data_IF_348854621979
#
_entry.id   IF_348854621979
#
_cell.length_a   1.000
_cell.length_b   1.000
_cell.length_c   1.000
_cell.angle_alpha   90.00
_cell.angle_beta   90.00
_cell.angle_gamma   90.00
#
_symmetry.space_group_name_H-M   'P 1'
#
loop_
_entity.id
_entity.type
_entity.pdbx_description
1 polymer ?
#
# COMPACT_ATOMS: atom_id res chain seq x y z
N UNK A 1 -14.37 -8.89 16.15
CA UNK A 1 -14.58 -10.13 15.11
C UNK A 1 -15.81 -9.64 14.09
N UNK A 2 -17.02 -8.84 14.82
CA UNK A 2 -18.36 -8.41 14.24
C UNK A 2 -18.00 -7.67 13.12
N UNK A 3 -16.86 -6.69 13.00
CA UNK A 3 -16.52 -5.70 11.87
C UNK A 3 -16.31 -6.04 10.84
N UNK A 4 -15.25 -7.69 11.50
CA UNK A 4 -14.16 -8.39 10.18
C UNK A 4 -15.53 -8.97 9.50
N UNK A 5 -16.41 -9.92 10.09
CA UNK A 5 -17.54 -10.66 9.28
C UNK A 5 -18.30 -9.59 8.50
N UNK A 6 -18.92 -8.41 8.78
CA UNK A 6 -19.75 -7.52 8.52
C UNK A 6 -18.45 -7.32 6.78
N UNK A 7 -17.26 -7.16 7.21
CA UNK A 7 -16.82 -6.88 5.40
C UNK A 7 -16.63 -8.16 4.74
N UNK A 8 -15.92 -9.71 5.08
CA UNK A 8 -16.03 -10.69 4.81
C UNK A 8 -18.22 -10.83 4.11
N UNK A 9 -19.17 -10.66 4.89
CA UNK A 9 -20.10 -10.46 4.27
C UNK A 9 -20.51 -9.97 2.97
N UNK A 10 -19.51 -7.97 3.48
CA UNK A 10 -20.17 -7.95 2.51
C UNK A 10 -19.20 -8.28 0.90
N UNK A 11 -18.15 -8.77 0.80
CA UNK A 11 -17.22 -8.62 -0.22
C UNK A 11 -18.04 -9.93 -0.76
N UNK A 12 -18.40 -11.03 0.10
CA UNK A 12 -19.26 -12.23 -0.67
C UNK A 12 -20.31 -12.04 -1.14
N UNK A 13 -21.09 -10.63 -1.17
CA UNK A 13 -22.29 -10.23 -1.45
C UNK A 13 -22.14 -9.66 -2.90
N UNK A 14 -20.31 -8.86 -2.99
CA UNK A 14 -20.33 -8.25 -4.55
C UNK A 14 -19.39 -8.87 -5.57
N UNK A 15 -18.54 -10.40 -5.06
CA UNK A 15 -17.96 -10.93 -5.55
C UNK A 15 -18.86 -11.50 -6.84
N UNK A 16 -19.77 -12.23 -6.95
CA UNK A 16 -20.41 -12.31 -8.35
C UNK A 16 -20.36 -11.44 -9.28
N UNK A 17 -20.92 -10.00 -8.71
CA UNK A 17 -20.85 -9.15 -9.73
C UNK A 17 -19.44 -8.57 -9.67
N UNK A 18 -18.24 -8.61 -8.98
CA UNK A 18 -16.75 -8.79 -10.00
C UNK A 18 -16.24 -9.24 -10.55
N UNK A 19 -16.78 -10.56 -10.93
CA UNK A 19 -16.71 -11.96 -11.56
C UNK A 19 -16.88 -11.89 -12.75
N UNK A 20 -18.23 -11.22 -12.63
CA UNK A 20 -19.36 -10.86 -14.01
C UNK A 20 -18.42 -9.93 -15.05
N UNK A 21 -18.30 -9.02 -14.31
CA UNK A 21 -17.99 -7.46 -15.22
C UNK A 21 -16.18 -7.55 -15.55
N UNK A 22 -15.56 -8.12 -14.64
CA UNK A 22 -13.85 -8.22 -14.59
C UNK A 22 -13.41 -6.96 -13.70
N UNK A 23 -14.12 -6.74 -12.20
CA UNK A 23 -13.43 -5.39 -11.73
C UNK A 23 -13.06 -6.32 -10.07
N UNK A 24 -11.89 -5.47 -9.99
CA UNK A 24 -10.92 -5.93 -8.82
C UNK A 24 -10.92 -5.08 -7.79
N UNK A 25 -11.95 -5.68 -6.82
CA UNK A 25 -12.56 -4.45 -5.50
C UNK A 25 -10.33 -4.40 -4.57
N UNK A 26 -10.04 -3.01 -4.78
CA UNK A 26 -8.68 -2.92 -4.54
C UNK A 26 -8.69 -2.44 -2.44
N UNK A 27 -9.03 -3.46 -1.46
CA UNK A 27 -9.17 -3.00 0.00
C UNK A 27 -8.01 -2.30 0.26
N UNK A 28 -8.24 -0.56 1.02
CA UNK A 28 -7.12 0.04 1.42
C UNK A 28 -6.72 -0.42 3.05
N UNK A 29 -5.43 -0.51 3.21
CA UNK A 29 -6.39 -0.90 4.34
C UNK A 29 -6.32 0.62 5.86
N UNK A 30 -5.94 -0.26 6.84
CA UNK A 30 -6.30 1.02 8.52
C UNK A 30 -5.42 1.98 8.19
N UNK A 31 -5.41 3.37 8.34
CA UNK A 31 -4.49 4.11 8.53
C UNK A 31 -4.53 4.77 9.59
N UNK A 32 -4.01 4.98 10.79
CA UNK A 32 -2.98 3.87 10.60
C UNK A 32 -3.00 2.88 11.20
N UNK A 33 -2.24 1.81 11.18
CA UNK A 33 -2.15 0.47 11.46
C UNK A 33 -1.99 0.12 12.90
N UNK A 34 -2.75 0.74 13.49
CA UNK A 34 -3.36 -0.12 14.93
C UNK A 34 -4.16 1.28 15.20
N UNK A 35 -5.29 0.53 16.17
CA UNK A 35 -6.43 0.88 16.84
C UNK A 35 -6.58 2.40 17.29
N UNK A 36 -7.58 3.33 16.99
CA UNK A 36 -7.78 4.76 16.99
C UNK A 36 -8.82 4.81 18.11
N UNK A 37 -8.84 5.71 19.28
CA UNK A 37 -10.23 6.16 19.87
C UNK A 37 -11.06 4.60 20.15
N UNK A 38 -9.61 3.68 20.54
CA UNK A 38 -10.50 2.55 21.00
C UNK A 38 -11.47 1.65 19.62
N UNK A 39 -11.35 1.92 18.72
CA UNK A 39 -11.72 1.63 17.78
C UNK A 39 -11.31 0.08 17.00
N UNK A 40 -11.26 -0.77 16.61
CA UNK A 40 -10.57 -1.72 16.19
C UNK A 40 -10.17 -1.59 14.90
N UNK A 41 -9.29 -1.82 14.15
CA UNK A 41 -8.60 -2.62 12.99
C UNK A 41 -8.78 -3.57 12.40
N UNK A 42 -8.69 -3.68 11.24
CA UNK A 42 -9.01 -5.02 10.90
C UNK A 42 -8.42 -5.21 9.68
N UNK A 43 -7.79 -4.54 8.78
CA UNK A 43 -6.54 -4.37 7.81
C UNK A 43 -5.12 -3.70 8.09
N UNK A 44 -4.31 -4.02 9.01
CA UNK A 44 -3.25 -3.77 9.27
C UNK A 44 -2.06 -4.15 9.56
N UNK A 45 -1.82 -5.63 8.99
CA UNK A 45 -0.72 -6.43 9.59
C UNK A 45 -0.75 -7.42 8.30
N UNK A 46 -0.14 -8.33 8.17
CA UNK A 46 0.46 -9.82 7.05
C UNK A 46 -0.53 -10.46 7.66
N UNK A 47 -1.17 -10.62 8.78
CA UNK A 47 -2.06 -11.97 9.47
C UNK A 47 -3.55 -11.26 9.24
N UNK A 48 -3.65 -10.24 9.55
CA UNK A 48 -5.07 -9.50 8.74
C UNK A 48 -5.27 -9.57 7.49
N UNK A 49 -4.77 -9.46 6.75
CA UNK A 49 -4.54 -9.50 5.65
C UNK A 49 -4.45 -10.80 4.61
N UNK A 50 -3.80 -11.57 4.78
CA UNK A 50 -4.07 -12.99 5.04
C UNK A 50 -5.23 -13.98 5.17
N UNK A 51 -5.64 -13.55 6.36
CA UNK A 51 -6.98 -13.88 6.87
C UNK A 51 -8.06 -13.34 6.05
N UNK A 52 -8.30 -12.04 5.69
CA UNK A 52 -9.23 -11.60 4.90
C UNK A 52 -9.47 -11.99 3.23
N UNK A 53 -8.01 -12.41 2.83
CA UNK A 53 -8.18 -12.97 1.65
C UNK A 53 -8.21 -14.30 1.38
N UNK A 54 -7.95 -15.51 2.65
CA UNK A 54 -8.51 -16.95 2.48
C UNK A 54 -9.90 -16.47 2.69
N UNK A 55 -10.41 -15.87 3.69
CA UNK A 55 -11.98 -15.74 4.13
C UNK A 55 -12.85 -15.45 2.65
N UNK A 56 -12.45 -14.69 1.60
CA UNK A 56 -12.64 -14.13 0.29
C UNK A 56 -11.79 -14.70 -0.35
N UNK A 57 -11.87 -15.95 -0.75
CA UNK A 57 -10.90 -16.74 -1.67
C UNK A 57 -11.26 -16.14 -3.39
N UNK A 58 -11.01 -15.07 -3.89
CA UNK A 58 -11.25 -14.73 -4.92
C UNK A 58 -10.56 -14.06 -5.69
N UNK A 59 -10.33 -14.43 -7.05
CA UNK A 59 -9.33 -13.49 -7.68
C UNK A 59 -9.46 -11.78 -7.84
N UNK A 60 -10.15 -11.43 -7.85
CA UNK A 60 -11.41 -10.08 -7.84
C UNK A 60 -11.16 -9.16 -6.59
N UNK A 61 -11.08 -9.93 -5.30
CA UNK A 61 -10.55 -9.73 -3.85
C UNK A 61 -8.93 -9.51 -3.37
N UNK A 62 -8.76 -8.19 -3.76
CA UNK A 62 -7.45 -7.70 -3.14
C UNK A 62 -7.07 -6.88 -2.69
N UNK A 63 -5.95 -6.10 -2.56
CA UNK A 63 -6.00 -5.20 -2.06
C UNK A 63 -5.12 -3.72 -2.66
N UNK A 64 -5.37 -2.76 -1.72
CA UNK A 64 -4.48 -1.46 -2.36
C UNK A 64 -3.48 -1.57 -1.02
N UNK A 65 -2.30 -1.77 -1.41
CA UNK A 65 -0.99 -2.40 -1.11
C UNK A 65 -0.45 -0.52 -0.34
N UNK A 66 -0.71 -0.13 0.47
CA UNK A 66 -0.32 1.26 1.08
C UNK A 66 0.91 1.12 2.03
N UNK A 67 2.17 1.39 1.33
CA UNK A 67 3.36 1.83 2.19
C UNK A 67 3.28 2.34 3.54
N UNK A 68 2.54 3.56 3.48
CA UNK A 68 2.56 4.30 4.02
C UNK A 68 1.38 3.66 5.41
N UNK A 69 0.11 3.65 5.08
CA UNK A 69 -0.60 2.78 5.72
C UNK A 69 0.10 2.02 6.73
N UNK A 70 0.15 1.09 6.31
CA UNK A 70 0.95 -0.69 6.83
C UNK A 70 2.18 -0.07 7.46
N UNK A 71 3.02 0.70 6.76
CA UNK A 71 4.33 0.81 7.57
C UNK A 71 4.69 1.90 8.20
N UNK A 72 3.19 2.29 8.86
CA UNK A 72 2.96 2.75 10.56
C UNK A 72 3.41 2.59 11.47
N UNK A 73 3.13 1.22 11.45
CA UNK A 73 3.54 0.44 12.34
C UNK A 73 5.16 -0.60 11.54
N UNK A 74 6.01 -0.08 12.38
CA UNK A 74 7.68 -0.27 12.48
C UNK A 74 7.42 -2.06 12.65
N UNK A 75 6.62 -2.34 13.21
CA UNK A 75 6.61 -4.26 13.01
C UNK A 75 6.14 -5.15 12.29
N UNK A 76 5.47 -4.18 10.73
CA UNK A 76 5.20 -4.88 9.64
C UNK A 76 6.46 -4.65 8.49
N UNK A 77 6.71 -6.33 8.42
CA UNK A 77 7.67 -6.41 7.29
C UNK A 77 6.71 -5.82 5.80
N UNK A 78 6.64 -5.21 5.39
CA UNK A 78 6.30 -4.62 3.98
C UNK A 78 6.52 -5.58 2.83
N UNK A 79 7.51 -5.96 2.88
CA UNK A 79 8.26 -6.80 2.02
C UNK A 79 7.90 -8.57 1.51
N UNK A 80 8.02 -8.72 2.92
CA UNK A 80 7.79 -10.01 2.84
C UNK A 80 5.67 -10.18 3.08
N UNK A 81 4.90 -9.15 3.20
CA UNK A 81 3.62 -8.50 3.21
C UNK A 81 3.47 -8.79 1.58
N UNK A 82 4.39 -7.75 0.87
CA UNK A 82 3.67 -7.99 -0.96
C UNK A 82 4.48 -9.51 -1.20
N UNK A 83 4.89 -10.24 -0.58
CA UNK A 83 5.18 -11.60 -1.41
C UNK A 83 3.96 -12.23 -0.77
N UNK A 84 3.51 -12.43 0.69
CA UNK A 84 2.57 -12.78 1.01
C UNK A 84 1.29 -12.91 0.30
N UNK A 85 0.97 -11.05 -0.43
CA UNK A 85 0.01 -11.13 -1.39
C UNK A 85 -0.07 -10.92 -2.39
N UNK A 86 1.43 -11.94 -2.95
CA UNK A 86 1.48 -11.87 -4.62
C UNK A 86 -0.26 -12.53 -5.21
N UNK A 87 -0.25 -11.45 -6.50
CA UNK A 87 -1.46 -11.61 -7.00
C UNK A 87 -2.83 -11.22 -6.89
N UNK A 88 -2.60 -10.71 -5.40
CA UNK A 88 -3.83 -9.93 -5.15
C UNK A 88 -3.84 -8.55 -4.51
N UNK A 89 -2.53 -7.99 -4.80
CA UNK A 89 -2.47 -6.72 -4.83
C UNK A 89 -3.08 -5.83 -6.28
N UNK A 90 -4.44 -5.53 -6.24
CA UNK A 90 -4.50 -4.75 -7.87
C UNK A 90 -4.40 -3.27 -7.56
N UNK A 91 -3.40 -2.54 -6.66
CA UNK A 91 -3.52 -1.51 -6.45
C UNK A 91 -2.17 -0.95 -5.42
N UNK A 92 -1.21 -0.24 -5.62
CA UNK A 92 -0.19 -0.04 -5.33
C UNK A 92 -0.06 1.57 -4.57
N UNK A 93 0.22 2.17 -3.39
CA UNK A 93 -0.12 3.34 -3.11
C UNK A 93 1.84 3.35 -2.29
N UNK A 94 2.55 4.17 -2.78
CA UNK A 94 3.73 3.81 -2.65
C UNK A 94 4.35 5.49 -1.80
N UNK A 95 4.32 5.53 -0.64
CA UNK A 95 4.47 6.85 -0.30
C UNK A 95 5.74 6.28 0.88
N UNK A 96 6.35 7.02 1.25
CA UNK A 96 7.75 6.91 2.34
C UNK A 96 7.15 7.94 3.71
N UNK A 97 6.90 7.07 5.06
CA UNK A 97 6.43 8.23 5.90
C UNK A 97 8.35 7.91 6.98
N UNK A 98 8.27 8.70 7.80
CA UNK A 98 9.27 8.66 8.82
C UNK A 98 9.04 8.77 10.08
N UNK A 99 9.35 8.14 10.96
CA UNK A 99 8.98 7.87 12.52
C UNK A 99 9.75 9.03 13.06
N UNK A 100 8.80 9.44 13.90
CA UNK A 100 9.73 10.50 15.01
C UNK A 100 9.05 10.26 16.49
N UNK A 101 8.63 8.98 16.66
CA UNK A 101 8.54 8.34 18.23
C UNK A 101 7.30 7.09 18.34
N UNK A 102 7.12 6.87 18.99
CA UNK A 102 6.41 5.47 19.80
C UNK A 102 5.07 5.81 18.65
N UNK A 103 4.30 5.37 17.96
CA UNK A 103 2.59 5.66 17.05
C UNK A 103 3.29 7.17 16.88
N UNK A 104 4.00 7.64 16.29
CA UNK A 104 4.34 9.00 15.50
C UNK A 104 5.26 9.17 14.60
N UNK A 105 4.67 9.63 13.53
CA UNK A 105 5.46 9.56 11.73
C UNK A 105 4.84 10.85 11.28
N UNK A 106 5.38 11.37 10.79
CA UNK A 106 4.94 12.18 9.14
C UNK A 106 5.46 11.83 7.92
N UNK A 107 4.96 12.65 7.03
CA UNK A 107 4.92 12.16 5.83
C UNK A 107 6.69 13.04 5.60
N UNK A 108 7.70 11.94 4.15
CA UNK A 108 8.71 11.95 4.09
C UNK A 108 8.93 12.06 2.64
N UNK A 109 9.90 12.76 2.23
CA UNK A 109 10.09 12.38 0.27
C UNK A 109 10.36 10.94 0.11
N UNK A 110 9.60 10.77 -1.06
CA UNK A 110 9.56 9.26 -1.63
C UNK A 110 11.34 8.26 -1.50
N UNK A 111 12.28 9.20 -1.44
CA UNK A 111 13.29 8.92 -1.36
C UNK A 111 13.57 7.88 -0.32
N UNK A 112 14.28 6.71 -0.16
CA UNK A 112 14.47 6.00 1.07
C UNK A 112 15.30 6.81 2.10
N UNK A 113 16.16 7.30 2.07
CA UNK A 113 17.08 7.93 2.71
C UNK A 113 16.62 9.49 3.50
N UNK A 114 15.13 9.95 2.86
CA UNK A 114 14.78 10.66 3.52
C UNK A 114 13.49 10.26 4.83
N UNK A 115 13.22 9.00 4.61
CA UNK A 115 12.45 8.46 5.99
C UNK A 115 12.73 7.80 6.13
N UNK A 116 11.88 6.30 7.08
CA UNK A 116 12.01 5.06 6.93
C UNK A 116 11.63 3.79 6.55
N UNK A 117 11.14 4.04 4.91
CA UNK A 117 10.96 2.68 4.57
C UNK A 117 11.57 2.35 3.48
N UNK A 118 12.34 1.41 3.13
CA UNK A 118 13.64 0.96 2.21
C UNK A 118 12.60 1.04 0.67
N UNK A 119 12.45 2.28 0.24
CA UNK A 119 11.49 2.41 -0.78
C UNK A 119 12.04 1.57 -2.19
N UNK A 120 13.32 1.16 -2.31
CA UNK A 120 13.39 0.57 -3.38
C UNK A 120 13.35 -1.30 -3.14
N UNK A 121 13.65 -2.09 -1.66
CA UNK A 121 13.00 -3.08 -1.86
C UNK A 121 11.62 -3.43 -1.49
N UNK A 122 10.88 -2.23 -0.95
CA UNK A 122 9.43 -2.37 -1.69
C UNK A 122 8.74 -2.03 -2.96
N UNK A 123 9.79 -1.50 -3.93
CA UNK A 123 9.31 -1.60 -5.53
C UNK A 123 9.93 -2.73 -6.10
N UNK A 124 10.71 -2.82 -5.59
CA UNK A 124 11.66 -4.50 -5.87
C UNK A 124 10.50 -5.57 -5.94
N UNK A 125 10.09 -5.67 -4.72
CA UNK A 125 9.32 -6.60 -3.99
C UNK A 125 7.97 -6.84 -5.10
N UNK A 126 7.42 -5.77 -5.58
CA UNK A 126 6.30 -5.33 -5.83
C UNK A 126 6.58 -5.94 -7.49
N UNK A 127 7.88 -6.12 -8.19
CA UNK A 127 8.52 -5.92 -9.48
C UNK A 127 8.43 -7.67 -9.64
N UNK A 128 9.25 -8.29 -8.33
CA UNK A 128 9.59 -9.40 -8.50
C UNK A 128 8.10 -10.50 -8.06
N UNK A 129 7.35 -10.13 -7.95
CA UNK A 129 5.74 -10.54 -7.68
C UNK A 129 4.92 -10.89 -8.85
N UNK A 130 5.40 -9.48 -10.00
CA UNK A 130 4.67 -9.31 -11.09
C UNK A 130 3.72 -8.60 -10.84
N UNK A 131 3.47 -8.10 -10.29
CA UNK A 131 2.61 -6.85 -9.69
C UNK A 131 3.04 -6.00 -11.61
N UNK A 132 1.22 -5.63 -12.08
CA UNK A 132 1.15 -5.21 -13.19
C UNK A 132 0.08 -4.04 -13.11
N UNK A 133 -0.69 -3.26 -11.62
CA UNK A 133 -1.51 -2.82 -11.53
C UNK A 133 -0.75 -1.07 -10.98
N UNK A 134 -1.61 -0.26 -11.39
CA UNK A 134 -1.59 1.32 -11.22
C UNK A 134 -0.27 1.42 -9.69
N UNK A 135 0.39 2.32 -10.41
CA UNK A 135 1.32 2.61 -9.13
C UNK A 135 0.90 4.24 -9.00
N UNK A 136 0.80 4.61 -7.31
CA UNK A 136 0.21 6.18 -6.98
C UNK A 136 1.54 6.10 -6.10
N UNK A 137 2.16 7.74 -6.18
CA UNK A 137 2.93 8.27 -4.96
C UNK A 137 2.44 8.30 -3.68
N UNK A 138 0.97 8.49 -3.84
CA UNK A 138 -0.07 8.42 -2.79
C UNK A 138 0.09 10.02 -1.87
N UNK A 139 0.88 10.03 -0.54
CA UNK A 139 0.58 11.72 0.04
C UNK A 139 2.19 12.79 -0.71
N UNK A 140 1.98 13.83 -0.39
CA UNK A 140 3.01 14.45 -0.82
C UNK A 140 2.80 15.17 0.22
N UNK A 141 4.28 15.96 0.96
CA UNK A 141 4.51 17.38 1.40
C UNK A 141 4.32 18.54 0.64
N UNK A 142 3.62 19.50 1.51
CA UNK A 142 3.71 20.95 0.96
C UNK A 142 4.93 21.83 0.77
N UNK A 143 5.55 21.79 -0.86
CA UNK A 143 6.97 22.09 -0.58
C UNK A 143 6.67 23.12 -1.93
N UNK A 144 7.50 24.34 -1.69
CA UNK A 144 7.51 25.18 -2.72
C UNK A 144 6.35 26.32 -2.05
N UNK A 145 5.49 26.21 -0.83
CA UNK A 145 4.84 27.30 -0.83
C UNK A 145 3.39 27.27 -1.85
N UNK A 146 3.29 25.80 -1.81
CA UNK A 146 2.45 25.75 -2.76
C UNK A 146 0.82 25.35 -1.66
N UNK A 147 -0.28 25.72 -2.20
CA UNK A 147 -1.57 25.85 -1.44
C UNK A 147 -2.10 24.86 -1.88
N UNK A 148 -2.15 23.67 -1.09
CA UNK A 148 -2.97 22.21 -0.78
C UNK A 148 -3.95 22.23 0.36
N UNK A 149 -4.60 20.69 0.27
CA UNK A 149 -4.93 20.36 1.18
C UNK A 149 -3.84 19.14 1.80
N UNK A 150 -3.32 19.38 3.24
CA UNK A 150 -2.17 18.97 3.76
C UNK A 150 -2.19 17.32 3.53
N UNK A 151 -0.96 16.95 3.10
CA UNK A 151 -0.81 15.77 2.66
C UNK A 151 -0.72 15.55 1.26
N UNK A 152 -1.16 16.23 0.29
CA UNK A 152 -1.51 16.28 -0.64
C UNK A 152 -0.90 17.06 -1.61
N UNK A 153 0.26 17.35 -1.78
CA UNK A 153 1.00 18.65 -2.24
C UNK A 153 1.70 17.96 -3.43
N UNK A 154 1.19 18.44 -4.57
CA UNK A 154 1.39 18.29 -5.79
C UNK A 154 2.88 18.13 -6.81
N UNK A 155 3.54 19.43 -6.23
CA UNK A 155 4.83 18.99 -6.00
C UNK A 155 6.20 17.63 -5.77
N UNK A 156 5.84 17.79 -4.76
CA UNK A 156 5.81 16.14 -3.80
C UNK A 156 5.98 15.01 -4.57
N UNK A 157 4.69 14.89 -4.99
CA UNK A 157 4.12 13.94 -5.53
C UNK A 157 4.67 13.80 -6.72
N UNK A 158 4.31 14.94 -7.82
CA UNK A 158 5.44 14.74 -8.71
C UNK A 158 7.00 14.14 -8.87
N UNK A 159 7.56 14.56 -8.08
CA UNK A 159 8.95 14.30 -7.34
C UNK A 159 8.52 12.13 -6.91
N UNK A 160 7.80 12.08 -6.21
CA UNK A 160 7.63 10.47 -6.16
C UNK A 160 6.93 10.15 -7.14
N UNK A 161 6.83 10.26 -8.09
CA UNK A 161 6.13 9.69 -9.01
C UNK A 161 7.59 9.49 -9.96
N UNK A 162 8.40 10.61 -10.27
CA UNK A 162 9.34 10.36 -10.82
C UNK A 162 10.08 9.48 -10.30
N UNK A 163 10.53 9.59 -8.85
CA UNK A 163 11.79 8.68 -8.55
C UNK A 163 10.90 7.17 -8.53
N UNK A 164 9.88 7.04 -8.09
CA UNK A 164 9.06 5.22 -8.41
C UNK A 164 9.10 4.83 -9.60
N UNK A 165 9.09 5.59 -10.40
CA UNK A 165 9.55 5.40 -12.29
C UNK A 165 11.16 4.76 -12.50
N UNK A 166 11.65 5.86 -11.75
CA UNK A 166 13.09 5.56 -12.46
C UNK A 166 13.87 4.28 -11.54
N UNK A 167 13.08 4.01 -10.59
CA UNK A 167 13.30 2.52 -9.92
C UNK A 167 12.76 1.76 -10.89
N UNK A 168 11.81 1.82 -11.35
CA UNK A 168 10.69 0.52 -12.13
C UNK A 168 11.74 0.34 -13.00
N UNK A 169 12.26 1.33 -13.96
CA UNK A 169 13.04 1.30 -15.50
C UNK A 169 14.21 0.62 -14.76
N UNK A 170 15.23 0.76 -13.66
CA UNK A 170 15.87 0.42 -13.44
C UNK A 170 16.15 -1.70 -13.33
N UNK A 171 14.89 -1.81 -12.13
CA UNK A 171 14.43 -2.77 -12.40
C UNK A 171 14.06 -3.88 -13.45
N UNK A 172 13.45 -3.28 -14.91
CA UNK A 172 12.99 -3.74 -16.21
C UNK A 172 14.26 -3.97 -16.90
N UNK A 173 15.69 -2.95 -16.43
CA UNK A 173 16.88 -2.80 -16.87
C UNK A 173 17.47 -4.13 -16.71
N UNK A 174 17.57 -4.53 -15.80
CA UNK A 174 18.46 -5.45 -14.98
C UNK A 174 17.57 -6.60 -15.23
N UNK A 175 16.27 -7.04 -15.04
CA UNK A 175 15.77 -8.29 -15.90
C UNK A 175 15.78 -8.61 -17.28
N UNK A 176 16.34 -7.50 -18.13
CA UNK A 176 16.82 -8.01 -19.41
C UNK A 176 18.12 -8.42 -19.99
N UNK A 177 19.13 -8.27 -19.09
CA UNK A 177 20.55 -8.38 -19.14
C UNK A 177 20.63 -9.80 -18.53
N UNK A 178 19.44 -10.69 -17.90
CA UNK A 178 19.84 -11.89 -17.30
C UNK A 178 19.19 -12.92 -18.33
#
# INVERSE_FOLDING_TARGET
ETLFENLVYFLNAIMPVCDKYDINMAIHPDDPAWPVFGLPRIVRSKEHIMRLLNRVDNPHNGLTFCTGSFGSNPDNDLVDMIYAAKGRIHFAHVRNIKYTGDRQFEEAAHLSSDGSLDMYAIMKALYDTGFDGPIRPDHGRMIWDEKAMPGYGLYDRALGAAYLNGIWESLNKESRNI
#
